data_IF_508539465896
#
_entry.id   IF_508539465896
#
_cell.length_a   1.000
_cell.length_b   1.000
_cell.length_c   1.000
_cell.angle_alpha   90.00
_cell.angle_beta   90.00
_cell.angle_gamma   90.00
#
_symmetry.space_group_name_H-M   'P 1'
#
loop_
_entity.id
_entity.type
_entity.pdbx_description
1 polymer ?
#
# COMPACT_ATOMS: atom_id res chain seq x y z
N UNK A 1 -49.45 9.39 -17.26
CA UNK A 1 -48.69 8.93 -15.96
C UNK A 1 -47.66 9.94 -16.02
N UNK A 2 -47.72 11.01 -15.01
CA UNK A 2 -47.81 11.89 -14.58
C UNK A 2 -46.20 11.24 -13.31
N UNK A 3 -44.99 11.70 -13.98
CA UNK A 3 -43.90 11.36 -12.75
C UNK A 3 -43.43 12.68 -12.32
N UNK A 4 -43.63 12.12 -10.98
CA UNK A 4 -43.14 13.60 -10.38
C UNK A 4 -41.73 13.48 -9.57
N UNK A 5 -40.60 13.98 -9.63
CA UNK A 5 -39.32 13.44 -8.74
C UNK A 5 -39.36 14.71 -7.94
N UNK A 6 -39.50 13.49 -6.45
CA UNK A 6 -39.16 14.96 -5.25
C UNK A 6 -37.99 15.50 -5.14
N UNK A 7 -37.53 15.94 -5.77
CA UNK A 7 -36.23 16.39 -5.95
C UNK A 7 -36.25 17.52 -6.99
N UNK A 8 -36.50 18.58 -6.20
CA UNK A 8 -35.67 19.46 -6.57
C UNK A 8 -34.57 20.12 -6.67
N UNK A 9 -34.18 20.10 -7.90
CA UNK A 9 -33.04 20.93 -7.65
C UNK A 9 -33.30 22.03 -6.97
N UNK A 10 -32.59 22.07 -5.77
CA UNK A 10 -32.78 22.92 -4.38
C UNK A 10 -31.43 24.14 -5.57
N UNK A 11 -32.30 24.64 -6.59
CA UNK A 11 -31.84 25.77 -7.08
C UNK A 11 -31.86 27.12 -6.02
N UNK A 12 -31.18 27.71 -5.69
CA UNK A 12 -31.00 29.16 -4.59
C UNK A 12 -32.60 29.41 -4.03
N UNK A 13 -33.63 29.06 -4.76
CA UNK A 13 -34.93 29.30 -4.59
C UNK A 13 -36.24 28.86 -4.03
N UNK A 14 -35.19 27.46 -3.85
CA UNK A 14 -36.31 26.64 -2.92
C UNK A 14 -37.18 26.28 -3.17
N UNK A 15 -37.24 25.55 -4.60
CA UNK A 15 -37.84 25.03 -5.63
C UNK A 15 -38.47 23.77 -5.09
N UNK A 16 -40.40 23.64 -4.60
CA UNK A 16 -41.08 22.91 -4.60
C UNK A 16 -41.42 21.65 -6.08
N UNK A 17 -41.31 20.60 -5.74
CA UNK A 17 -41.68 19.45 -6.78
C UNK A 17 -42.82 19.59 -7.09
N UNK A 18 -43.32 21.00 -8.17
CA UNK A 18 -44.73 21.06 -8.47
C UNK A 18 -44.73 21.13 -9.84
N UNK A 19 -45.72 20.21 -10.67
CA UNK A 19 -45.93 20.62 -12.05
C UNK A 19 -47.28 21.73 -12.07
N UNK A 20 -47.75 22.42 -12.88
CA UNK A 20 -49.01 23.12 -13.38
C UNK A 20 -49.64 21.91 -14.83
N UNK A 21 -50.76 22.01 -14.47
CA UNK A 21 -51.48 21.04 -15.65
C UNK A 21 -52.91 21.98 -15.91
N UNK A 22 -52.69 22.44 -17.35
CA UNK A 22 -54.21 22.36 -17.61
C UNK A 22 -54.89 20.87 -17.53
N UNK A 23 -56.56 21.42 -16.79
CA UNK A 23 -57.48 20.59 -16.94
C UNK A 23 -58.99 21.57 -17.94
N UNK A 24 -59.16 20.30 -18.50
CA UNK A 24 -60.21 21.60 -19.59
C UNK A 24 -61.86 20.21 -19.43
N UNK A 25 -62.79 20.70 -19.46
CA UNK A 25 -64.27 19.72 -19.84
C UNK A 25 -64.37 20.26 -21.01
N UNK A 26 -64.65 19.91 -22.36
CA UNK A 26 -64.77 20.26 -23.43
C UNK A 26 -66.36 19.54 -23.54
N UNK A 27 -67.37 20.72 -24.30
CA UNK A 27 -68.58 20.17 -24.46
C UNK A 27 -69.72 20.71 -23.73
N UNK A 28 -69.85 21.14 -22.73
CA UNK A 28 -70.78 22.10 -21.81
C UNK A 28 -70.08 22.98 -20.70
N UNK A 29 -70.84 24.16 -21.03
CA UNK A 29 -70.91 25.37 -19.67
C UNK A 29 -70.65 24.88 -18.62
N UNK A 30 -70.22 24.69 -17.51
CA UNK A 30 -69.72 24.04 -16.31
C UNK A 30 -70.48 24.84 -15.14
N UNK A 31 -70.90 26.13 -15.68
CA UNK A 31 -71.49 27.07 -14.74
C UNK A 31 -70.55 27.54 -13.84
N UNK A 32 -70.98 27.60 -12.66
CA UNK A 32 -70.05 28.49 -12.14
C UNK A 32 -69.38 27.80 -10.81
N UNK A 33 -69.56 26.24 -11.16
CA UNK A 33 -69.37 25.01 -10.26
C UNK A 33 -67.84 24.93 -10.29
N UNK A 34 -67.21 24.50 -9.58
CA UNK A 34 -65.33 24.09 -9.68
C UNK A 34 -65.53 22.78 -9.47
N UNK A 35 -64.10 21.99 -10.19
CA UNK A 35 -64.02 20.79 -9.68
C UNK A 35 -63.92 20.16 -8.69
N UNK A 36 -63.98 19.50 -8.40
CA UNK A 36 -63.42 18.87 -6.84
C UNK A 36 -62.52 17.57 -7.29
N UNK A 37 -61.41 18.04 -6.16
CA UNK A 37 -60.24 16.66 -6.55
C UNK A 37 -60.29 15.83 -5.20
N UNK A 38 -60.17 14.56 -5.70
CA UNK A 38 -60.07 13.63 -4.98
C UNK A 38 -58.92 12.33 -5.18
N UNK A 39 -57.91 12.02 -4.51
CA UNK A 39 -57.30 10.96 -4.65
C UNK A 39 -57.45 9.25 -3.92
N UNK A 40 -56.79 8.54 -4.94
CA UNK A 40 -56.78 7.20 -4.67
C UNK A 40 -56.23 7.34 -3.39
N UNK A 41 -55.17 7.64 -2.88
CA UNK A 41 -54.32 7.42 -1.91
C UNK A 41 -53.59 8.79 -1.12
N UNK A 42 -53.82 9.52 0.04
CA UNK A 42 -53.81 10.80 0.51
C UNK A 42 -52.44 10.46 0.72
N UNK A 43 -51.99 11.98 0.83
CA UNK A 43 -50.51 12.50 0.83
C UNK A 43 -49.22 12.17 0.36
N UNK A 44 -49.44 11.65 -0.43
CA UNK A 44 -48.49 11.16 -1.95
C UNK A 44 -48.48 12.82 -2.32
N UNK A 45 -49.51 13.38 -2.63
CA UNK A 45 -49.84 15.04 -3.69
C UNK A 45 -50.53 15.87 -2.81
N UNK A 46 -50.66 16.73 -3.09
CA UNK A 46 -51.47 17.82 -2.98
C UNK A 46 -51.84 18.50 -4.17
N UNK A 47 -53.12 19.14 -4.81
CA UNK A 47 -53.11 19.11 -5.95
C UNK A 47 -54.43 20.92 -5.44
N UNK A 48 -54.10 21.84 -6.09
CA UNK A 48 -54.88 23.06 -5.80
C UNK A 48 -55.61 23.63 -7.04
N UNK A 49 -56.49 23.95 -7.32
CA UNK A 49 -57.43 24.17 -8.57
C UNK A 49 -57.05 25.72 -8.77
N UNK A 50 -56.85 26.18 -9.76
CA UNK A 50 -56.64 27.53 -10.32
C UNK A 50 -57.78 28.19 -11.33
N UNK A 51 -58.14 28.74 -11.22
CA UNK A 51 -59.28 29.41 -12.30
C UNK A 51 -58.58 29.94 -13.73
N UNK A 52 -58.95 29.19 -14.60
CA UNK A 52 -57.66 29.90 -15.93
C UNK A 52 -59.14 30.25 -17.02
N UNK A 53 -60.01 30.89 -16.80
CA UNK A 53 -61.11 31.37 -17.57
C UNK A 53 -62.35 30.11 -17.64
N UNK A 54 -63.56 30.29 -17.95
CA UNK A 54 -64.71 29.73 -18.70
C UNK A 54 -64.08 28.12 -18.76
N UNK A 55 -64.70 26.73 -17.73
CA UNK A 55 -64.77 25.46 -18.43
C UNK A 55 -62.60 25.31 -18.10
N UNK A 56 -61.95 26.40 -17.98
CA UNK A 56 -60.35 25.59 -18.03
C UNK A 56 -60.19 26.51 -16.22
N UNK A 57 -59.32 25.50 -16.38
CA UNK A 57 -58.43 25.65 -14.42
C UNK A 57 -56.82 24.87 -15.14
N UNK A 58 -56.44 25.17 -14.07
CA UNK A 58 -54.85 24.86 -14.17
C UNK A 58 -54.98 24.03 -12.31
N UNK A 59 -54.46 22.87 -12.53
CA UNK A 59 -53.77 22.13 -11.89
C UNK A 59 -52.38 22.56 -11.26
N UNK A 60 -52.25 22.72 -9.93
CA UNK A 60 -50.83 22.98 -9.40
C UNK A 60 -51.07 21.42 -8.30
N UNK A 61 -49.86 20.66 -9.06
CA UNK A 61 -49.49 18.96 -8.09
C UNK A 61 -48.22 19.51 -7.64
N UNK A 62 -48.22 18.91 -5.97
CA UNK A 62 -46.78 19.43 -5.63
C UNK A 62 -46.66 17.69 -5.25
N UNK A 63 -45.32 17.54 -4.80
CA UNK A 63 -45.56 15.86 -4.31
C UNK A 63 -45.05 16.20 -2.77
N UNK A 64 -45.68 15.41 -1.95
CA UNK A 64 -45.89 15.31 -0.47
C UNK A 64 -44.87 14.08 0.23
N UNK A 65 -45.04 13.12 -0.20
CA UNK A 65 -44.10 11.81 -0.29
C UNK A 65 -44.40 10.88 -0.89
N UNK A 66 -42.90 10.09 -1.38
CA UNK A 66 -42.84 9.02 -2.53
C UNK A 66 -43.98 7.57 -1.95
N UNK A 67 -44.33 7.81 -3.13
CA UNK A 67 -45.18 6.98 -3.51
C UNK A 67 -46.16 6.96 -4.86
N UNK A 68 -47.43 6.48 -5.29
CA UNK A 68 -48.16 6.69 -6.40
C UNK A 68 -49.35 6.65 -5.81
N UNK A 69 -50.51 7.41 -6.70
CA UNK A 69 -51.44 7.85 -6.44
C UNK A 69 -52.54 7.96 -7.55
N UNK A 70 -53.92 8.47 -8.12
CA UNK A 70 -54.56 8.88 -8.77
C UNK A 70 -54.99 10.24 -8.21
N UNK A 71 -55.16 11.55 -8.59
CA UNK A 71 -55.79 12.49 -8.88
C UNK A 71 -56.72 12.27 -9.83
N UNK A 72 -58.15 12.81 -9.00
CA UNK A 72 -59.62 12.09 -9.23
C UNK A 72 -60.39 13.91 -9.68
N UNK A 73 -60.32 14.22 -10.25
CA UNK A 73 -60.80 15.51 -10.50
C UNK A 73 -62.44 15.20 -11.14
N UNK A 74 -63.35 15.85 -10.37
CA UNK A 74 -65.16 15.16 -10.84
C UNK A 74 -65.43 17.14 -11.08
N UNK A 75 -66.44 17.20 -11.87
CA UNK A 75 -67.02 18.01 -12.06
C UNK A 75 -68.82 17.68 -12.60
N UNK A 76 -69.86 17.76 -11.85
CA UNK A 76 -71.28 16.86 -12.24
C UNK A 76 -70.58 15.64 -12.12
N UNK A 77 -71.16 15.29 -13.46
CA UNK A 77 -71.02 13.75 -14.19
C UNK A 77 -69.66 12.99 -14.89
N UNK A 78 -68.81 14.66 -14.76
CA UNK A 78 -67.15 14.21 -15.70
C UNK A 78 -66.34 14.07 -14.57
N UNK A 79 -65.99 13.09 -14.87
CA UNK A 79 -63.99 12.76 -14.14
C UNK A 79 -62.96 12.96 -15.42
N UNK A 80 -62.46 13.37 -14.57
CA UNK A 80 -60.96 12.99 -15.25
C UNK A 80 -59.69 12.36 -14.08
N UNK A 81 -59.33 11.59 -14.56
CA UNK A 81 -58.19 10.85 -13.46
C UNK A 81 -56.77 11.03 -14.39
N UNK A 82 -55.88 11.52 -13.21
CA UNK A 82 -54.32 11.83 -13.41
C UNK A 82 -53.48 10.60 -12.75
N UNK A 83 -52.93 9.41 -13.70
CA UNK A 83 -51.84 8.93 -11.80
C UNK A 83 -50.67 9.76 -11.88
N UNK A 84 -50.43 9.75 -10.76
CA UNK A 84 -49.06 10.44 -10.52
C UNK A 84 -47.84 9.46 -9.47
N UNK A 85 -47.23 9.29 -9.75
CA UNK A 85 -45.87 8.30 -9.58
C UNK A 85 -44.80 9.42 -8.75
N UNK A 86 -44.89 10.04 -7.91
CA UNK A 86 -43.56 10.83 -6.32
C UNK A 86 -42.41 9.67 -6.36
N UNK A 87 -41.35 9.90 -7.00
CA UNK A 87 -39.96 8.79 -6.86
C UNK A 87 -39.22 9.93 -6.31
N UNK A 88 -38.36 9.27 -5.10
CA UNK A 88 -37.28 10.00 -4.64
C UNK A 88 -35.87 10.13 -5.58
N UNK A 89 -35.61 11.19 -5.34
CA UNK A 89 -34.08 11.11 -5.72
C UNK A 89 -33.05 10.86 -5.00
N UNK A 90 -31.89 9.95 -4.84
CA UNK A 90 -30.69 9.72 -4.23
C UNK A 90 -29.74 10.72 -4.47
N UNK A 91 -29.03 11.67 -3.83
CA UNK A 91 -27.95 12.27 -4.01
C UNK A 91 -27.15 12.08 -3.56
N UNK A 92 -25.70 11.93 -3.46
CA UNK A 92 -24.72 11.45 -3.00
C UNK A 92 -23.34 12.57 -2.94
N UNK A 93 -22.85 12.61 -1.62
CA UNK A 93 -21.43 13.66 -1.63
C UNK A 93 -20.20 12.97 -0.98
N UNK A 94 -19.18 13.44 -1.34
CA UNK A 94 -18.09 12.49 -0.47
C UNK A 94 -17.32 14.19 0.06
N UNK A 95 -16.84 14.16 1.20
CA UNK A 95 -16.01 15.69 1.74
C UNK A 95 -14.75 15.88 0.84
N UNK A 96 -14.51 15.06 -0.36
CA UNK A 96 -13.01 15.27 -0.99
C UNK A 96 -13.61 14.53 -2.08
N UNK A 97 -13.14 15.31 -3.16
CA UNK A 97 -13.14 15.02 -4.42
C UNK A 97 -12.07 14.10 -5.48
N UNK A 98 -11.46 14.46 -4.49
CA UNK A 98 -9.84 13.88 -5.50
C UNK A 98 -9.14 13.57 -4.07
N UNK A 99 -8.21 12.69 -3.99
CA UNK A 99 -7.45 11.91 -2.71
C UNK A 99 -6.19 12.27 -3.32
N UNK A 100 -5.02 13.32 -2.90
CA UNK A 100 -3.99 12.95 -3.54
C UNK A 100 -2.87 12.86 -2.33
N UNK A 101 -2.07 11.72 -2.17
CA UNK A 101 -1.37 11.57 -0.80
C UNK A 101 0.17 10.53 -1.94
N UNK A 102 0.66 10.18 -0.65
CA UNK A 102 2.03 9.05 -0.70
C UNK A 102 1.71 8.11 -0.38
N UNK A 103 2.72 6.71 -1.19
CA UNK A 103 2.04 5.23 -0.55
C UNK A 103 2.58 5.01 0.73
N UNK A 104 1.55 4.18 1.29
CA UNK A 104 1.75 4.15 2.50
C UNK A 104 0.99 5.03 3.78
N UNK A 105 0.51 6.26 2.85
CA UNK A 105 -0.73 7.33 3.58
C UNK A 105 -1.87 6.84 3.46
N UNK A 106 -2.94 6.87 4.09
CA UNK A 106 -4.23 6.90 4.32
C UNK A 106 -5.03 8.47 4.77
N UNK A 107 -6.02 8.77 3.84
CA UNK A 107 -6.78 9.88 4.01
C UNK A 107 -8.20 8.87 3.91
N UNK A 108 -8.96 9.49 5.17
CA UNK A 108 -10.24 8.66 5.71
C UNK A 108 -11.70 10.09 5.09
N UNK A 109 -12.46 9.42 3.65
CA UNK A 109 -12.86 10.01 3.26
C UNK A 109 -15.08 9.45 3.96
N UNK A 110 -15.68 10.98 4.35
CA UNK A 110 -16.98 10.91 4.92
C UNK A 110 -17.64 10.66 3.52
N UNK A 111 -18.76 10.02 3.48
CA UNK A 111 -20.01 9.38 2.83
C UNK A 111 -21.07 10.33 3.12
N UNK A 112 -21.53 10.89 2.23
CA UNK A 112 -23.56 12.01 2.57
C UNK A 112 -24.22 11.17 1.55
N UNK A 113 -24.91 10.82 2.07
CA UNK A 113 -26.83 10.37 1.33
C UNK A 113 -27.59 11.36 1.88
N UNK A 114 -28.50 11.98 0.73
CA UNK A 114 -29.60 12.97 0.95
C UNK A 114 -30.52 12.50 0.11
N UNK A 115 -32.02 12.83 0.75
CA UNK A 115 -32.83 12.67 0.17
C UNK A 115 -33.25 13.70 -1.05
N UNK A 116 -34.53 13.93 -1.70
CA UNK A 116 -34.43 14.68 -2.61
C UNK A 116 -34.85 16.05 -1.67
N UNK A 117 -35.28 16.43 -0.54
CA UNK A 117 -35.53 17.23 0.64
C UNK A 117 -34.17 17.80 0.66
N UNK A 118 -33.16 17.24 1.23
CA UNK A 118 -31.95 17.63 1.73
C UNK A 118 -31.54 17.09 2.69
N UNK A 119 -32.39 16.23 2.99
CA UNK A 119 -32.61 15.29 4.59
C UNK A 119 -31.09 14.46 4.54
N UNK A 120 -30.09 14.45 5.49
CA UNK A 120 -29.41 13.46 5.32
C UNK A 120 -30.04 12.19 5.93
N UNK A 121 -29.46 10.91 4.87
CA UNK A 121 -30.51 9.33 5.16
C UNK A 121 -29.57 9.13 5.69
N UNK A 122 -30.07 7.96 6.90
CA UNK A 122 -29.44 6.36 8.05
C UNK A 122 -29.72 5.66 7.11
N UNK A 123 -29.11 4.45 7.35
CA UNK A 123 -29.33 3.09 6.73
C UNK A 123 -28.90 2.92 5.50
N UNK A 124 -28.48 3.69 5.17
CA UNK A 124 -27.71 3.75 3.70
C UNK A 124 -26.68 2.34 3.17
N UNK A 125 -27.21 1.68 2.05
CA UNK A 125 -26.19 0.80 1.91
C UNK A 125 -25.10 1.45 0.82
N UNK A 126 -23.76 1.31 1.34
CA UNK A 126 -22.90 2.05 0.41
C UNK A 126 -22.05 1.36 0.17
N UNK A 127 -21.68 1.10 -0.77
CA UNK A 127 -20.33 0.24 -1.91
C UNK A 127 -19.36 1.16 -2.55
N UNK A 128 -18.14 1.08 -2.43
CA UNK A 128 -17.31 2.13 -2.63
C UNK A 128 -16.32 1.12 -3.33
N UNK A 129 -15.78 0.91 -4.89
CA UNK A 129 -14.69 -0.01 -5.74
C UNK A 129 -13.85 1.04 -5.93
N UNK A 130 -12.35 0.50 -6.02
CA UNK A 130 -11.59 0.77 -7.45
C UNK A 130 -11.51 -0.10 -8.44
N UNK A 131 -10.93 0.81 -9.63
CA UNK A 131 -10.74 -0.12 -10.74
C UNK A 131 -9.63 -1.21 -11.00
N UNK A 132 -8.66 -1.18 -9.72
CA UNK A 132 -7.66 -2.04 -9.71
C UNK A 132 -7.13 -1.86 -8.29
N UNK A 133 -6.14 -2.79 -7.31
CA UNK A 133 -5.80 -2.59 -6.66
C UNK A 133 -3.84 -3.01 -6.06
N UNK A 134 -4.26 -1.95 -7.35
CA UNK A 134 -2.57 -2.01 -7.66
C UNK A 134 -2.21 -0.30 -7.01
N UNK A 135 -3.26 0.76 -7.13
CA UNK A 135 -2.66 2.10 -6.57
C UNK A 135 -3.14 2.20 -5.29
N UNK A 136 -3.79 1.91 -4.81
CA UNK A 136 -5.00 1.94 -3.92
C UNK A 136 -5.32 1.09 -3.09
N UNK A 137 -5.69 0.79 -2.08
CA UNK A 137 -6.42 -0.55 -1.09
C UNK A 137 -7.73 0.87 -0.03
N UNK A 138 -8.86 0.04 0.41
CA UNK A 138 -9.95 0.64 0.80
C UNK A 138 -10.27 -0.23 2.05
N UNK A 139 -10.70 0.41 3.28
CA UNK A 139 -11.14 -0.52 3.93
C UNK A 139 -12.83 -0.44 3.47
N UNK A 140 -13.28 -1.17 4.16
CA UNK A 140 -15.16 -1.12 4.11
C UNK A 140 -15.45 -0.04 5.07
N UNK A 141 -16.76 -0.01 3.90
CA UNK A 141 -17.25 1.27 4.89
C UNK A 141 -17.61 1.00 6.55
N UNK A 142 -17.95 2.23 7.15
CA UNK A 142 -17.61 1.76 8.25
C UNK A 142 -18.99 2.60 8.68
N UNK A 143 -19.78 2.08 9.72
CA UNK A 143 -20.96 2.48 10.83
C UNK A 143 -21.24 3.79 10.51
N UNK A 144 -20.04 5.06 10.21
CA UNK A 144 -20.13 6.37 10.67
C UNK A 144 -19.71 6.65 8.94
N UNK A 145 -20.49 5.97 8.29
CA UNK A 145 -20.16 6.27 6.73
C UNK A 145 -18.98 7.00 5.87
N UNK A 146 -17.96 6.02 6.49
CA UNK A 146 -16.40 6.32 6.54
C UNK A 146 -15.70 5.45 5.62
N UNK A 147 -15.05 6.13 4.88
CA UNK A 147 -13.71 4.62 4.35
C UNK A 147 -12.49 5.24 4.02
N UNK A 148 -11.79 4.51 4.28
CA UNK A 148 -10.44 4.76 4.41
C UNK A 148 -10.07 4.28 2.96
N UNK A 149 -8.90 5.22 2.53
CA UNK A 149 -8.07 5.35 1.26
C UNK A 149 -6.65 4.68 1.44
N UNK A 150 -5.85 4.14 1.56
CA UNK A 150 -4.55 4.15 1.43
C UNK A 150 -3.52 3.81 0.36
N UNK A 151 -2.64 4.85 0.35
CA UNK A 151 -1.35 4.41 -1.14
C UNK A 151 -1.17 3.08 -0.69
N UNK A 152 -1.17 2.61 -2.33
CA UNK A 152 -0.35 1.23 -2.41
C UNK A 152 0.64 1.31 -3.64
N UNK A 153 0.85 2.00 -4.32
CA UNK A 153 1.20 1.77 -5.42
C UNK A 153 1.15 3.14 -6.21
N UNK A 154 2.09 4.11 -7.08
CA UNK A 154 2.36 4.91 -7.71
C UNK A 154 0.80 5.22 -9.01
N UNK A 155 0.03 6.38 -8.86
CA UNK A 155 0.01 6.29 -10.35
C UNK A 155 -1.86 6.92 -9.65
N UNK A 156 -2.88 7.01 -10.97
CA UNK A 156 -4.25 7.76 -10.83
C UNK A 156 -5.08 6.36 -10.91
N UNK A 157 -5.85 6.44 -9.80
CA UNK A 157 -6.94 5.37 -9.82
C UNK A 157 -8.43 6.26 -9.49
N UNK A 158 -9.47 5.95 -10.24
CA UNK A 158 -10.83 6.67 -9.80
C UNK A 158 -11.57 5.30 -9.11
N UNK A 159 -12.24 6.10 -8.16
CA UNK A 159 -12.94 5.18 -7.06
C UNK A 159 -14.47 5.74 -7.89
N UNK A 160 -15.20 4.50 -7.28
CA UNK A 160 -16.74 4.39 -7.77
C UNK A 160 -17.53 4.26 -6.30
N UNK A 161 -17.84 5.27 -5.87
CA UNK A 161 -18.63 5.53 -5.16
C UNK A 161 -20.54 5.20 -5.22
N UNK A 162 -20.99 4.07 -4.48
CA UNK A 162 -22.39 4.19 -5.14
C UNK A 162 -23.21 4.09 -3.55
N UNK A 163 -24.60 4.24 -3.66
CA UNK A 163 -25.36 4.13 -2.18
C UNK A 163 -26.97 3.96 -2.83
N UNK A 164 -27.09 2.82 -2.22
CA UNK A 164 -28.70 2.19 -1.99
C UNK A 164 -29.69 2.55 -0.95
N UNK A 165 -30.83 2.66 -1.31
CA UNK A 165 -31.54 3.09 -0.20
C UNK A 165 -32.73 2.11 -0.51
N UNK A 166 -33.34 1.77 0.14
CA UNK A 166 -34.46 1.12 -0.42
C UNK A 166 -35.60 1.23 0.76
N UNK A 167 -36.96 1.88 0.18
CA UNK A 167 -38.00 2.13 0.75
C UNK A 167 -39.31 1.31 0.47
N UNK A 168 -39.66 0.47 0.98
CA UNK A 168 -40.92 -0.40 0.55
C UNK A 168 -40.18 -1.50 -0.10
N UNK A 169 -40.85 -1.35 -1.29
CA UNK A 169 -40.10 -2.64 -2.53
C UNK A 169 -39.32 -1.82 -3.79
N UNK A 170 -39.65 -0.60 -3.44
CA UNK A 170 -38.20 0.19 -4.27
C UNK A 170 -36.59 0.29 -4.10
N UNK A 171 -35.66 0.02 -4.33
CA UNK A 171 -34.61 0.36 -4.14
C UNK A 171 -34.01 1.23 -5.69
N UNK A 172 -33.46 3.27 -4.71
CA UNK A 172 -32.96 3.89 -5.39
C UNK A 172 -31.37 3.79 -5.20
N UNK A 173 -30.83 3.89 -6.30
CA UNK A 173 -29.35 4.27 -6.22
C UNK A 173 -28.86 5.42 -6.85
N UNK A 174 -27.61 6.06 -6.21
CA UNK A 174 -26.89 6.84 -6.92
C UNK A 174 -25.23 6.72 -7.15
N UNK A 175 -24.81 6.86 -7.82
CA UNK A 175 -23.48 6.99 -7.97
C UNK A 175 -22.56 8.28 -8.09
N UNK A 176 -20.94 7.86 -7.61
CA UNK A 176 -20.05 9.27 -7.86
C UNK A 176 -18.89 9.04 -8.23
N UNK A 177 -18.29 9.29 -8.85
CA UNK A 177 -16.62 8.93 -8.94
C UNK A 177 -15.67 10.19 -8.45
N UNK A 178 -14.73 9.65 -7.56
CA UNK A 178 -13.54 10.59 -7.17
C UNK A 178 -11.98 9.74 -8.05
N UNK A 179 -11.28 10.93 -8.03
CA UNK A 179 -9.62 10.48 -8.06
C UNK A 179 -8.79 10.37 -7.39
N UNK A 180 -8.16 9.32 -6.93
CA UNK A 180 -7.26 8.65 -6.37
C UNK A 180 -5.83 9.15 -6.68
N UNK A 181 -4.56 9.97 -6.11
CA UNK A 181 -3.60 10.21 -7.36
C UNK A 181 -2.63 10.09 -5.97
N UNK A 182 -1.80 9.19 -6.27
CA UNK A 182 -0.72 8.67 -5.41
C UNK A 182 0.80 8.85 -5.93
N UNK A 183 1.00 9.59 -5.41
CA UNK A 183 2.55 9.75 -5.14
C UNK A 183 3.41 8.79 -4.63
N UNK A 184 4.68 8.53 -5.38
CA UNK A 184 5.64 7.64 -4.86
C UNK A 184 6.73 8.77 -4.49
N UNK A 185 7.10 9.08 -2.84
CA UNK A 185 8.15 9.70 -2.36
C UNK A 185 8.76 8.57 -1.60
N UNK A 186 10.14 8.84 -1.99
CA UNK A 186 11.36 7.70 -0.86
C UNK A 186 12.57 7.91 -2.06
N UNK A 187 13.47 6.68 -1.53
CA UNK A 187 14.73 6.82 -1.84
C UNK A 187 15.07 4.99 -1.24
N UNK A 188 14.62 4.65 -2.52
CA UNK A 188 15.61 3.17 -2.11
C UNK A 188 17.33 2.62 -2.82
N UNK A 189 18.06 2.52 -2.41
CA UNK A 189 19.52 2.56 -2.93
C UNK A 189 20.47 2.12 -2.29
N UNK A 190 21.82 1.74 -2.93
CA UNK A 190 23.02 1.10 -2.35
C UNK A 190 24.16 2.42 -2.15
N UNK A 191 24.61 1.33 -0.85
CA UNK A 191 25.99 2.73 -0.89
C UNK A 191 27.25 2.13 -0.67
N UNK A 192 28.22 2.27 -0.87
CA UNK A 192 29.79 2.23 -0.23
C UNK A 192 29.99 3.18 0.42
N UNK A 193 30.59 3.35 1.26
CA UNK A 193 30.77 4.07 2.01
C UNK A 193 32.42 3.82 2.62
N UNK A 194 33.73 4.25 2.10
CA UNK A 194 35.04 3.79 2.67
C UNK A 194 35.53 5.37 3.16
N UNK A 195 37.03 4.61 3.29
CA UNK A 195 37.35 5.31 4.34
C UNK A 195 38.28 6.73 3.49
N UNK A 196 37.75 8.46 4.13
CA UNK A 196 37.95 8.67 3.24
C UNK A 196 37.40 9.27 2.27
N UNK A 197 36.09 9.62 2.21
CA UNK A 197 34.66 10.90 1.20
C UNK A 197 34.87 9.77 -0.16
N UNK A 198 35.30 8.55 -0.35
CA UNK A 198 34.50 7.93 -1.26
C UNK A 198 33.41 7.29 -1.21
N UNK A 199 32.46 8.05 -1.36
CA UNK A 199 31.25 7.61 -1.07
C UNK A 199 30.50 7.36 -2.43
N UNK A 200 30.03 5.96 -2.74
CA UNK A 200 29.24 5.94 -4.01
C UNK A 200 28.19 5.61 -3.22
N UNK A 201 27.03 6.13 -4.54
CA UNK A 201 25.44 6.34 -3.76
C UNK A 201 24.45 5.82 -5.43
N UNK A 202 23.89 4.84 -5.32
CA UNK A 202 22.68 4.84 -6.10
C UNK A 202 21.70 4.55 -5.67
N UNK A 203 20.54 5.39 -6.16
CA UNK A 203 19.54 5.44 -5.38
C UNK A 203 18.11 5.35 -6.53
N UNK A 204 17.01 4.72 -6.27
CA UNK A 204 15.97 5.02 -7.07
C UNK A 204 14.75 5.17 -6.60
N UNK A 205 13.94 5.59 -7.52
CA UNK A 205 12.70 5.79 -6.43
C UNK A 205 12.31 7.20 -5.59
N UNK A 206 12.36 8.36 -6.87
CA UNK A 206 11.62 9.59 -6.40
C UNK A 206 11.53 10.33 -8.23
N UNK A 207 9.80 10.48 -8.31
CA UNK A 207 9.29 10.43 -10.28
C UNK A 207 9.08 11.87 -9.45
N UNK A 208 9.13 12.59 -8.04
CA UNK A 208 8.43 14.15 -8.32
C UNK A 208 9.83 14.57 -8.61
N UNK A 209 10.62 14.69 -8.32
CA UNK A 209 11.76 14.81 -8.40
C UNK A 209 12.34 15.40 -9.85
N UNK A 210 12.04 17.10 -10.30
CA UNK A 210 12.46 17.62 -11.29
C UNK A 210 13.76 17.40 -11.51
N UNK A 211 14.73 16.61 -10.77
CA UNK A 211 16.30 16.49 -10.98
C UNK A 211 17.07 15.09 -11.00
N UNK A 212 16.46 14.23 -11.98
CA UNK A 212 17.12 12.73 -12.28
C UNK A 212 18.24 12.99 -12.44
N UNK A 213 19.11 13.88 -12.01
CA UNK A 213 20.81 13.70 -12.88
C UNK A 213 21.68 13.87 -11.26
N UNK A 214 20.81 14.24 -10.34
CA UNK A 214 21.70 14.19 -8.66
C UNK A 214 21.40 12.80 -8.09
N UNK A 215 22.39 11.91 -7.88
CA UNK A 215 22.37 10.61 -7.30
C UNK A 215 21.44 11.11 -6.24
N UNK A 216 20.34 10.51 -5.89
CA UNK A 216 19.52 10.93 -4.49
C UNK A 216 20.45 10.10 -3.24
N UNK A 217 21.50 10.58 -3.15
CA UNK A 217 22.50 9.40 -2.02
C UNK A 217 21.56 10.29 -0.51
N UNK A 218 21.40 9.10 0.74
CA UNK A 218 21.43 9.48 1.82
C UNK A 218 22.45 11.28 2.08
N UNK A 219 21.27 12.05 2.82
CA UNK A 219 21.95 13.60 2.92
C UNK A 219 23.13 12.94 3.90
N UNK A 220 23.84 14.38 3.62
CA UNK A 220 25.15 14.25 4.64
C UNK A 220 24.36 14.01 6.41
N UNK A 221 25.25 12.82 6.89
CA UNK A 221 24.82 12.92 8.22
C UNK A 221 23.36 11.52 8.05
N UNK A 222 23.28 10.80 7.15
CA UNK A 222 22.10 10.02 6.18
C UNK A 222 22.51 8.22 6.54
N UNK A 223 23.94 8.40 6.80
CA UNK A 223 24.86 7.37 6.56
C UNK A 223 25.25 7.04 7.72
N UNK A 224 25.21 5.63 7.88
CA UNK A 224 26.21 5.54 9.00
C UNK A 224 27.61 6.31 9.13
N UNK A 225 27.77 6.56 10.85
CA UNK A 225 29.35 6.93 10.68
C UNK A 225 30.19 5.44 10.63
N UNK A 226 29.87 4.51 10.02
CA UNK A 226 30.31 3.29 9.44
C UNK A 226 30.76 3.10 8.32
N UNK A 227 31.69 2.67 7.82
CA UNK A 227 32.54 2.22 6.68
C UNK A 227 31.58 0.88 6.63
N UNK A 228 31.72 0.59 4.88
CA UNK A 228 31.08 -0.72 4.72
C UNK A 228 29.89 -0.59 3.63
N UNK A 229 29.50 -1.32 3.17
CA UNK A 229 28.63 -1.48 2.34
C UNK A 229 26.99 -1.83 2.56
N UNK A 230 25.82 -0.79 1.97
CA UNK A 230 24.85 -1.11 2.82
C UNK A 230 23.83 -0.73 1.51
N UNK A 231 22.48 -1.12 1.59
CA UNK A 231 20.97 -1.30 1.32
C UNK A 231 20.46 -0.05 2.17
N UNK A 232 19.92 1.04 1.49
CA UNK A 232 19.65 2.16 2.06
C UNK A 232 17.96 2.26 1.82
N UNK A 233 17.22 2.86 2.82
CA UNK A 233 15.91 3.65 1.97
C UNK A 233 15.38 4.23 3.49
N UNK A 234 15.09 5.53 2.37
CA UNK A 234 14.49 6.89 2.85
C UNK A 234 13.16 7.28 2.52
N UNK A 235 12.20 7.66 3.60
CA UNK A 235 10.59 8.23 3.24
C UNK A 235 9.63 6.78 3.09
N UNK A 236 8.42 6.71 3.72
CA UNK A 236 7.69 5.75 3.89
C UNK A 236 7.22 4.66 2.55
N UNK A 237 7.74 5.07 1.50
CA UNK A 237 7.42 4.37 0.18
C UNK A 237 8.55 3.68 -0.22
N UNK A 238 9.44 3.95 0.42
CA UNK A 238 10.84 3.29 0.29
C UNK A 238 11.03 2.34 1.57
N UNK A 239 10.17 2.27 2.52
CA UNK A 239 10.55 0.99 3.89
C UNK A 239 10.30 0.16 3.36
N UNK A 240 11.81 -0.75 4.03
CA UNK A 240 12.03 -2.31 3.72
C UNK A 240 11.14 -3.02 4.07
N UNK A 241 10.25 -3.11 4.78
CA UNK A 241 9.11 -4.26 4.74
C UNK A 241 8.12 -4.35 3.61
N UNK A 242 8.40 -3.25 2.76
CA UNK A 242 7.70 -3.57 0.99
C UNK A 242 8.68 -4.00 0.07
N UNK A 243 9.92 -4.15 0.22
CA UNK A 243 10.58 -4.82 -0.63
C UNK A 243 11.48 -6.23 -0.22
N UNK A 244 11.68 -7.01 -1.22
CA UNK A 244 12.34 -8.04 -0.52
C UNK A 244 13.10 -8.33 -2.11
N UNK A 245 14.35 -8.98 -1.76
CA UNK A 245 15.66 -9.24 -2.53
C UNK A 245 15.49 -10.32 -3.31
N UNK A 246 14.97 -10.18 -4.93
CA UNK A 246 14.85 -11.74 -5.28
C UNK A 246 16.14 -11.82 -6.29
N UNK A 247 16.77 -10.56 -6.52
CA UNK A 247 18.31 -11.54 -7.23
C UNK A 247 19.31 -10.20 -6.20
N UNK A 248 20.54 -11.27 -6.12
CA UNK A 248 21.26 -10.93 -5.69
C UNK A 248 22.84 -11.58 -6.33
N UNK A 249 23.78 -11.11 -7.26
CA UNK A 249 24.80 -11.28 -8.06
C UNK A 249 26.23 -10.44 -7.64
N UNK A 250 27.19 -10.98 -7.75
CA UNK A 250 28.34 -10.45 -7.86
C UNK A 250 28.65 -11.05 -9.05
N UNK A 251 29.35 -9.53 -9.91
CA UNK A 251 29.76 -10.09 -11.29
C UNK A 251 31.70 -9.93 -10.82
N UNK A 252 32.23 -10.47 -11.64
CA UNK A 252 33.86 -10.54 -11.02
C UNK A 252 34.87 -9.43 -11.75
N UNK A 253 36.03 -9.70 -11.80
CA UNK A 253 36.93 -8.58 -12.53
C UNK A 253 36.90 -8.97 -14.36
N UNK A 254 36.46 -10.47 -14.46
CA UNK A 254 36.29 -10.63 -15.41
C UNK A 254 34.85 -10.71 -16.11
N UNK A 255 34.05 -10.30 -15.37
CA UNK A 255 32.55 -10.31 -15.72
C UNK A 255 31.77 -11.46 -15.56
N UNK A 256 32.17 -12.45 -15.33
CA UNK A 256 31.33 -13.72 -14.80
C UNK A 256 30.56 -13.41 -13.55
N UNK A 257 29.52 -14.39 -13.67
CA UNK A 257 28.32 -13.66 -12.96
C UNK A 257 27.70 -14.89 -11.74
N UNK A 258 28.40 -14.54 -10.62
CA UNK A 258 27.87 -15.27 -9.50
C UNK A 258 26.61 -15.39 -9.06
N UNK A 259 25.31 -16.46 -8.57
CA UNK A 259 24.14 -16.32 -8.16
C UNK A 259 24.48 -16.03 -6.36
N UNK A 260 23.97 -15.52 -5.73
CA UNK A 260 24.68 -15.67 -4.16
C UNK A 260 23.30 -15.16 -3.67
N UNK A 261 21.53 -15.72 -3.91
CA UNK A 261 20.43 -16.23 -3.70
C UNK A 261 20.62 -17.36 -2.97
N UNK A 262 21.23 -18.74 -4.44
CA UNK A 262 21.10 -20.41 -3.79
C UNK A 262 22.43 -20.65 -2.76
N UNK A 263 23.27 -19.91 -2.36
CA UNK A 263 24.35 -19.88 -1.62
C UNK A 263 25.19 -21.09 -1.72
N UNK A 264 24.95 -21.59 -3.21
CA UNK A 264 25.86 -22.33 -4.02
C UNK A 264 27.62 -22.07 -4.28
N UNK A 265 27.25 -21.11 -4.40
CA UNK A 265 28.72 -20.42 -4.98
C UNK A 265 29.99 -20.83 -4.18
N UNK A 266 31.43 -21.08 -4.50
CA UNK A 266 32.55 -21.00 -4.20
C UNK A 266 33.53 -19.88 -3.50
N UNK A 267 33.00 -19.00 -4.62
CA UNK A 267 33.98 -17.80 -4.88
C UNK A 267 33.74 -16.65 -3.84
N UNK A 268 32.64 -16.53 -3.96
CA UNK A 268 31.93 -15.57 -3.25
C UNK A 268 30.77 -16.12 -2.59
N UNK A 269 30.71 -15.06 -1.19
CA UNK A 269 29.57 -14.88 -0.39
C UNK A 269 29.28 -13.55 0.26
N UNK A 270 27.99 -13.46 0.06
CA UNK A 270 26.79 -11.74 0.24
C UNK A 270 25.99 -12.33 1.16
N UNK A 271 26.22 -11.41 2.47
CA UNK A 271 25.33 -11.61 3.03
C UNK A 271 24.54 -10.36 3.55
N UNK A 272 22.93 -9.93 3.27
CA UNK A 272 22.35 -9.25 3.27
C UNK A 272 21.90 -8.89 5.11
N UNK A 273 22.41 -8.20 5.70
CA UNK A 273 21.67 -7.95 7.39
C UNK A 273 20.37 -7.68 7.28
N UNK A 274 19.93 -7.70 9.07
CA UNK A 274 18.80 -7.26 9.25
C UNK A 274 18.81 -5.62 9.09
N UNK A 275 17.20 -5.13 9.18
CA UNK A 275 16.90 -3.86 9.11
C UNK A 275 17.54 -2.73 10.38
N UNK A 276 18.16 -1.85 10.56
CA UNK A 276 18.68 -0.93 11.11
C UNK A 276 18.08 -0.04 11.06
N UNK A 277 17.18 0.42 12.05
CA UNK A 277 16.68 2.12 11.90
C UNK A 277 17.79 3.19 12.19
N UNK A 278 17.92 4.34 11.71
CA UNK A 278 18.70 5.32 11.71
C UNK A 278 17.98 5.98 13.19
N UNK A 279 18.99 6.14 14.42
CA UNK A 279 18.66 6.78 15.47
C UNK A 279 18.21 8.34 15.35
N UNK A 280 18.40 8.86 14.58
CA UNK A 280 17.85 10.42 14.18
C UNK A 280 17.10 10.92 13.46
N UNK A 281 16.60 9.97 12.51
CA UNK A 281 15.72 10.68 11.50
C UNK A 281 14.86 9.04 11.23
N UNK A 282 13.26 9.19 11.72
CA UNK A 282 12.53 8.14 12.10
C UNK A 282 11.68 7.74 10.26
N UNK A 283 12.56 8.39 9.30
CA UNK A 283 12.40 7.55 7.88
C UNK A 283 13.44 7.24 6.71
N UNK A 284 14.23 7.04 7.93
CA UNK A 284 16.05 6.26 7.52
C UNK A 284 16.23 5.11 7.87
N UNK A 285 16.06 3.87 7.32
CA UNK A 285 16.80 2.41 7.64
C UNK A 285 17.88 2.67 6.54
N UNK A 286 18.75 0.85 6.96
CA UNK A 286 19.32 0.65 6.13
C UNK A 286 19.57 -0.70 6.18
N UNK A 287 20.16 -2.13 5.49
CA UNK A 287 21.00 -3.18 5.91
C UNK A 287 22.25 -3.17 5.30
N UNK A 288 23.27 -3.77 6.31
CA UNK A 288 24.45 -3.70 6.02
C UNK A 288 24.26 -5.01 5.19
N UNK A 289 25.33 -4.95 4.14
CA UNK A 289 25.71 -6.16 3.14
C UNK A 289 27.29 -6.01 3.91
N UNK A 290 27.62 -7.73 3.94
CA UNK A 290 29.28 -8.42 4.30
C UNK A 290 29.39 -8.85 2.67
N UNK A 291 30.33 -8.61 2.10
CA UNK A 291 30.76 -9.28 1.54
C UNK A 291 32.08 -10.47 1.37
N UNK A 292 32.47 -11.56 1.21
CA UNK A 292 33.47 -11.90 1.45
C UNK A 292 34.13 -12.77 -0.24
N UNK A 293 35.27 -12.67 -0.54
CA UNK A 293 35.83 -13.29 -1.83
C UNK A 293 36.78 -14.08 -1.48
N UNK A 294 37.21 -14.93 -2.77
CA UNK A 294 39.11 -15.39 -2.03
C UNK A 294 39.89 -14.75 -2.79
N UNK A 295 39.81 -13.21 -3.25
CA UNK A 295 40.70 -12.46 -3.89
C UNK A 295 40.52 -11.29 -3.83
N UNK A 296 41.30 -10.49 -3.21
CA UNK A 296 41.49 -9.06 -3.87
C UNK A 296 40.98 -8.51 -5.25
N UNK A 297 39.68 -8.21 -5.57
CA UNK A 297 39.85 -7.93 -6.29
C UNK A 297 38.23 -6.53 -6.95
N UNK A 298 37.87 -5.92 -7.86
CA UNK A 298 36.86 -4.99 -7.81
C UNK A 298 35.71 -5.52 -8.35
N UNK A 299 34.88 -6.30 -7.78
CA UNK A 299 33.55 -6.82 -7.90
C UNK A 299 32.81 -5.31 -8.43
N UNK A 300 31.31 -6.15 -9.18
CA UNK A 300 30.30 -5.42 -8.91
C UNK A 300 29.53 -6.35 -8.23
N UNK A 301 28.44 -5.67 -6.98
CA UNK A 301 27.34 -5.74 -6.80
C UNK A 301 26.15 -5.44 -7.25
N UNK A 302 25.32 -6.82 -8.07
CA UNK A 302 23.81 -6.54 -8.18
C UNK A 302 22.71 -6.91 -7.60
N UNK A 303 21.93 -5.86 -7.16
CA UNK A 303 21.01 -6.47 -5.99
C UNK A 303 19.33 -5.99 -6.58
N UNK A 304 18.53 -6.76 -7.09
CA UNK A 304 17.26 -6.32 -6.96
C UNK A 304 16.22 -6.97 -6.45
N UNK A 305 16.10 -5.42 -5.93
CA UNK A 305 14.45 -5.41 -4.79
C UNK A 305 13.04 -5.32 -5.46
N UNK A 306 12.26 -6.25 -4.94
CA UNK A 306 11.30 -6.70 -5.69
C UNK A 306 9.99 -5.76 -4.42
N UNK A 307 9.48 -4.96 -5.28
CA UNK A 307 8.09 -4.01 -4.53
C UNK A 307 7.29 -5.26 -4.27
N UNK A 308 6.64 -5.97 -2.85
CA UNK A 308 5.79 -6.80 -2.54
C UNK A 308 4.32 -5.84 -3.32
N UNK A 309 4.44 -5.03 -3.15
CA UNK A 309 2.84 -4.21 -2.93
C UNK A 309 2.75 -4.34 -4.48
N UNK A 310 3.50 -4.14 -5.50
CA UNK A 310 3.44 -3.99 -6.78
C UNK A 310 3.75 -4.67 -8.12
N UNK A 311 4.36 -5.78 -7.19
CA UNK A 311 5.48 -6.99 -7.97
C UNK A 311 6.57 -6.38 -9.01
N UNK A 312 6.94 -5.02 -8.79
CA UNK A 312 7.61 -3.99 -9.99
C UNK A 312 9.50 -4.42 -9.16
N UNK A 313 9.98 -4.97 -9.96
CA UNK A 313 11.67 -4.90 -9.29
C UNK A 313 12.49 -4.05 -9.49
N UNK A 314 13.20 -3.77 -8.94
CA UNK A 314 14.14 -2.67 -8.83
C UNK A 314 15.57 -2.90 -8.75
N UNK A 315 16.54 -2.89 -9.77
CA UNK A 315 18.02 -3.04 -9.85
C UNK A 315 18.57 -2.25 -9.57
N UNK A 316 19.60 -2.16 -8.84
CA UNK A 316 20.72 -1.51 -7.68
C UNK A 316 21.81 -2.90 -8.66
N UNK A 317 23.13 -1.68 -8.56
CA UNK A 317 24.42 -2.29 -8.89
C UNK A 317 25.26 -1.11 -8.18
N UNK A 318 26.56 -1.46 -7.63
CA UNK A 318 27.54 -1.06 -6.84
C UNK A 318 29.07 -1.82 -7.25
N UNK A 319 29.80 -1.04 -8.13
CA UNK A 319 31.54 -1.69 -7.77
C UNK A 319 32.01 -1.58 -6.57
N UNK A 320 32.92 -2.46 -5.83
CA UNK A 320 32.95 -2.98 -4.85
C UNK A 320 34.22 -3.36 -4.84
N UNK A 321 35.20 -2.63 -4.13
CA UNK A 321 36.45 -3.55 -4.40
C UNK A 321 37.30 -4.11 -3.06
N UNK A 322 37.01 -5.44 -3.15
CA UNK A 322 37.57 -6.40 -1.68
C UNK A 322 38.65 -6.40 -1.73
N UNK A 323 38.58 -5.88 -0.11
CA UNK A 323 39.70 -5.62 0.89
C UNK A 323 40.71 -6.81 1.27
N UNK A 324 41.56 -6.64 1.68
CA UNK A 324 41.91 -7.83 2.20
C UNK A 324 41.23 -8.30 3.92
N UNK A 325 40.57 -7.68 4.30
CA UNK A 325 39.04 -8.52 5.18
C UNK A 325 38.64 -8.99 4.57
N UNK A 326 38.31 -8.49 3.47
CA UNK A 326 37.24 -8.88 2.69
C UNK A 326 37.20 -10.86 1.95
N UNK A 327 38.68 -10.74 2.14
CA UNK A 327 39.20 -11.97 1.98
C UNK A 327 39.33 -13.27 3.15
N UNK A 328 39.38 -12.46 4.28
CA UNK A 328 38.74 -13.48 5.29
C UNK A 328 37.45 -13.82 5.59
N UNK A 329 37.69 -14.57 6.79
CA UNK A 329 36.36 -14.99 7.72
C UNK A 329 36.66 -15.11 9.08
N UNK A 330 36.15 -15.26 10.03
CA UNK A 330 36.20 -15.10 11.81
C UNK A 330 35.60 -16.73 11.82
N UNK A 331 36.86 -17.18 12.32
CA UNK A 331 36.37 -18.87 13.04
C UNK A 331 36.95 -18.29 14.46
N UNK A 332 35.50 -19.21 14.99
CA UNK A 332 35.51 -19.63 16.58
C UNK A 332 35.97 -20.92 16.81
N UNK A 333 37.25 -21.01 17.19
CA UNK A 333 37.02 -22.05 17.86
C UNK A 333 36.85 -22.41 19.29
N UNK A 334 36.22 -23.03 19.60
CA UNK A 334 35.90 -23.70 21.02
C UNK A 334 36.33 -24.78 21.81
N UNK A 335 37.20 -24.51 22.92
CA UNK A 335 37.96 -25.44 23.33
C UNK A 335 37.71 -25.33 24.44
N UNK A 336 36.49 -26.19 25.51
CA UNK A 336 35.80 -26.54 26.80
C UNK A 336 34.91 -24.93 27.21
N UNK A 337 35.58 -23.84 28.04
CA UNK A 337 34.66 -22.61 27.78
C UNK A 337 35.77 -21.48 27.65
N UNK A 338 36.71 -21.85 26.69
CA UNK A 338 37.45 -21.02 26.01
C UNK A 338 37.07 -20.80 24.38
N UNK A 339 37.13 -19.11 24.08
CA UNK A 339 36.71 -19.31 22.80
C UNK A 339 38.13 -18.58 22.07
N UNK A 340 38.30 -18.87 20.71
CA UNK A 340 39.41 -18.24 20.31
C UNK A 340 38.85 -17.70 18.87
N UNK A 341 38.97 -16.38 18.77
CA UNK A 341 38.34 -15.87 17.33
C UNK A 341 39.83 -15.93 16.66
N UNK A 342 39.72 -16.34 15.08
CA UNK A 342 40.76 -15.95 14.26
C UNK A 342 40.70 -15.93 12.74
N UNK A 343 40.94 -15.11 12.45
CA UNK A 343 40.76 -14.60 10.74
C UNK A 343 41.29 -15.60 10.10
N UNK A 344 40.14 -16.44 9.17
CA UNK A 344 40.97 -17.12 8.49
C UNK A 344 40.58 -17.09 6.92
N UNK A 345 41.35 -17.22 5.64
CA UNK A 345 41.15 -17.04 4.17
C UNK A 345 39.71 -17.49 4.28
N UNK A 346 39.11 -16.78 3.05
CA UNK A 346 37.80 -17.29 2.57
C UNK A 346 37.88 -18.27 1.69
N UNK A 347 36.96 -19.93 2.04
CA UNK A 347 37.10 -20.76 0.84
C UNK A 347 38.21 -21.85 0.94
N UNK A 348 38.93 -22.08 2.04
CA UNK A 348 40.14 -22.55 2.44
C UNK A 348 40.09 -23.44 3.25
N UNK A 349 40.45 -24.54 3.36
CA UNK A 349 40.01 -26.12 4.23
C UNK A 349 40.32 -25.51 5.63
N UNK A 350 39.32 -25.86 6.64
CA UNK A 350 39.55 -25.86 7.79
C UNK A 350 40.74 -26.29 8.76
N UNK A 351 41.22 -27.60 8.40
CA UNK A 351 42.36 -28.07 8.88
C UNK A 351 43.63 -26.90 9.14
N UNK A 352 43.94 -26.18 7.65
CA UNK A 352 45.05 -25.31 7.83
C UNK A 352 45.08 -24.49 8.80
N UNK A 353 43.92 -24.08 9.69
CA UNK A 353 43.67 -23.10 10.02
C UNK A 353 43.60 -23.28 11.63
N UNK A 354 43.62 -24.49 12.16
CA UNK A 354 43.51 -24.68 13.64
C UNK A 354 44.04 -24.10 14.31
N UNK A 355 43.61 -23.51 15.49
CA UNK A 355 44.48 -23.02 16.48
C UNK A 355 45.52 -23.79 17.08
N UNK A 356 47.01 -23.23 17.05
CA UNK A 356 47.99 -24.01 17.55
C UNK A 356 48.47 -24.13 18.60
N UNK A 357 49.04 -25.25 19.14
CA UNK A 357 49.17 -25.54 20.42
C UNK A 357 49.84 -24.11 21.64
N UNK A 358 50.38 -23.39 20.90
CA UNK A 358 51.05 -21.90 21.34
C UNK A 358 50.25 -20.99 21.97
N UNK A 359 49.29 -20.90 20.56
CA UNK A 359 47.56 -20.20 20.09
C UNK A 359 46.78 -20.89 21.58
N UNK A 360 47.04 -21.60 21.47
CA UNK A 360 45.92 -22.27 22.20
C UNK A 360 46.57 -22.22 24.58
N UNK A 361 47.79 -22.50 24.16
CA UNK A 361 48.50 -21.72 25.39
C UNK A 361 48.57 -19.82 25.66
N UNK A 362 48.70 -19.37 24.93
CA UNK A 362 48.66 -18.27 25.08
C UNK A 362 47.66 -17.46 25.40
N UNK A 363 46.12 -18.18 24.95
CA UNK A 363 44.95 -17.66 25.73
C UNK A 363 44.37 -18.92 26.65
N UNK A 364 44.78 -20.21 26.74
CA UNK A 364 44.44 -20.83 28.16
C UNK A 364 45.73 -21.64 28.41
N UNK A 365 45.61 -22.08 29.73
CA UNK A 365 46.37 -23.36 30.07
C UNK A 365 45.97 -25.04 29.54
N UNK A 366 47.28 -25.60 29.80
CA UNK A 366 47.31 -26.49 28.16
C UNK A 366 46.11 -27.29 28.08
N UNK A 367 46.26 -27.79 26.64
CA UNK A 367 45.40 -28.41 26.19
C UNK A 367 46.12 -29.64 25.31
N UNK A 368 46.29 -30.76 26.22
CA UNK A 368 46.80 -32.31 25.72
C UNK A 368 45.88 -32.74 24.55
N UNK A 369 46.81 -32.76 23.33
CA UNK A 369 46.38 -33.69 21.95
C UNK A 369 44.53 -33.16 21.83
N UNK A 370 44.99 -32.66 20.55
CA UNK A 370 43.74 -32.06 19.47
C UNK A 370 43.95 -32.54 18.38
N UNK A 371 43.09 -33.53 17.28
CA UNK A 371 43.16 -33.85 15.95
C UNK A 371 41.96 -33.55 15.27
N UNK A 372 42.68 -32.09 14.13
CA UNK A 372 41.75 -31.28 13.41
C UNK A 372 40.88 -32.35 12.32
N UNK A 373 39.64 -31.70 12.59
CA UNK A 373 38.22 -32.46 11.49
C UNK A 373 37.02 -31.17 11.27
N UNK A 374 36.95 -31.23 10.32
CA UNK A 374 37.11 -31.62 8.97
C UNK A 374 37.58 -31.13 7.79
N UNK A 375 38.19 -31.63 6.60
CA UNK A 375 38.54 -30.96 5.52
C UNK A 375 37.90 -30.03 4.97
N UNK A 376 37.04 -29.00 5.35
CA UNK A 376 36.46 -28.52 4.77
C UNK A 376 36.66 -27.26 4.38
N UNK A 377 36.26 -26.55 3.21
CA UNK A 377 36.90 -25.32 3.15
C UNK A 377 35.87 -24.52 3.55
N UNK A 378 36.04 -23.40 4.36
CA UNK A 378 35.94 -22.40 4.77
C UNK A 378 35.16 -21.01 3.88
N UNK A 379 33.80 -20.93 3.89
CA UNK A 379 32.81 -19.91 3.14
C UNK A 379 32.08 -18.93 3.94
N UNK A 380 31.93 -19.06 5.36
CA UNK A 380 31.28 -18.02 6.49
C UNK A 380 31.93 -18.01 7.58
N UNK A 381 31.16 -17.51 8.76
CA UNK A 381 31.83 -17.05 9.86
C UNK A 381 31.81 -18.83 10.34
N UNK A 382 32.92 -19.45 10.90
CA UNK A 382 32.38 -21.20 11.29
C UNK A 382 32.82 -21.09 13.03
N UNK A 383 32.25 -21.67 13.61
CA UNK A 383 32.20 -22.24 14.83
C UNK A 383 32.56 -24.19 14.58
N UNK A 384 34.28 -23.73 15.30
CA UNK A 384 34.70 -25.10 15.63
C UNK A 384 34.38 -25.83 17.13
N UNK A 385 33.86 -26.78 17.37
CA UNK A 385 33.77 -27.30 18.65
C UNK A 385 34.34 -28.87 18.93
N UNK A 386 35.37 -28.62 19.96
CA UNK A 386 35.99 -30.19 20.35
C UNK A 386 34.72 -30.79 20.65
N UNK A 387 35.02 -32.14 20.03
CA UNK A 387 34.15 -33.45 20.33
C UNK A 387 35.00 -34.18 21.53
N UNK A 388 34.76 -34.29 22.68
CA UNK A 388 34.78 -35.45 23.42
C UNK A 388 34.55 -36.36 22.86
N UNK A 389 35.79 -37.06 22.77
CA UNK A 389 34.92 -38.96 22.21
C UNK A 389 36.20 -39.48 23.31
N UNK A 390 34.92 -40.86 24.12
CA UNK A 390 35.62 -41.49 24.92
C UNK A 390 36.47 -42.78 24.32
N UNK A 391 37.58 -42.34 23.56
CA UNK A 391 38.22 -43.24 23.27
C UNK A 391 39.26 -44.04 24.03
N UNK A 392 40.08 -44.62 23.48
CA UNK A 392 41.25 -45.54 23.89
C UNK A 392 42.63 -44.66 24.60
N UNK A 393 42.04 -43.48 23.39
CA UNK A 393 43.59 -42.56 24.07
C UNK A 393 42.76 -41.32 24.68
N UNK A 394 42.70 -41.75 26.04
CA UNK A 394 42.55 -40.39 27.04
C UNK A 394 43.34 -38.92 26.86
N UNK A 395 42.35 -37.61 26.38
CA UNK A 395 42.85 -36.38 26.19
C UNK A 395 42.73 -36.43 24.86
N UNK A 396 42.61 -36.82 23.70
CA UNK A 396 42.32 -36.67 22.47
C UNK A 396 41.11 -35.74 22.00
N UNK A 397 41.19 -34.48 21.56
CA UNK A 397 40.08 -33.43 21.19
C UNK A 397 39.35 -33.83 19.97
N UNK A 398 38.89 -34.25 19.57
CA UNK A 398 38.23 -33.89 17.85
C UNK A 398 37.39 -33.05 17.47
N UNK A 399 37.65 -31.84 16.52
CA UNK A 399 37.20 -30.82 16.11
C UNK A 399 36.07 -31.14 15.45
N UNK A 400 34.53 -30.41 15.25
CA UNK A 400 33.73 -30.41 14.68
C UNK A 400 33.20 -29.00 14.39
N UNK A 401 33.70 -28.87 13.03
CA UNK A 401 32.81 -27.19 13.11
C UNK A 401 31.15 -27.50 12.60
N UNK A 402 30.24 -26.65 13.05
CA UNK A 402 28.83 -26.55 13.01
C UNK A 402 28.98 -24.80 11.91
N UNK A 403 27.76 -25.36 11.28
CA UNK A 403 27.41 -23.99 10.03
C UNK A 403 26.26 -23.22 11.18
#
# INVERSE_FOLDING_TARGET
MLTLDMITDYDAAGGESAVTLDLRFEGTDPGTELPTLSYTKDGIVTAELQPDGTGHYKVRIVGQAIGSTEIIATLGDYTARLAVDVTAKLSISVDQLSVEQYVGESTTLTLTARDGTGQVLTGVKWDVVSGSDRVVTLSPVSRDQQVTVTGKGEGEETLLVQAGVTVGQRTFTSELRLTATIHMQGVLGIAHVGDGDAVYRQGILNRDATDWDTPLGPAEGDVPDHEGLYLYSRGKAADFRYFTVTALTVLDSTGTSHDMLSNADEDYRVTVGDVVAAQQDGDFSYRPITIHGRQQETVTLQVTLTDTRTGRPYALDIPYPLTAEDTQITATFVVGRLRLEKAVPFGQPAAGFLPTEEELVSALRPVVGWTPSPDLPLFQDTTFEPIYQDTEEPGLLRWRWTR
#
